data_IF_345206740625
#
_entry.id   IF_345206740625
#
_cell.length_a   1.000
_cell.length_b   1.000
_cell.length_c   1.000
_cell.angle_alpha   90.00
_cell.angle_beta   90.00
_cell.angle_gamma   90.00
#
_symmetry.space_group_name_H-M   'P 1'
#
loop_
_entity.id
_entity.type
_entity.pdbx_description
1 polymer ?
#
# COMPACT_ATOMS: atom_id res chain seq x y z
N UNK A 1 -23.28 5.02 -0.05
CA UNK A 1 -21.50 5.45 -0.45
C UNK A 1 -20.72 6.68 0.79
N UNK A 2 -21.55 7.54 1.49
CA UNK A 2 -21.13 8.36 2.02
C UNK A 2 -20.24 8.06 3.15
N UNK A 3 -20.75 6.88 4.07
CA UNK A 3 -20.24 6.72 5.28
C UNK A 3 -18.66 5.71 4.72
N UNK A 4 -18.33 5.26 3.92
CA UNK A 4 -17.31 4.52 3.35
C UNK A 4 -16.10 5.98 3.38
N UNK A 5 -16.73 7.05 2.54
CA UNK A 5 -15.85 8.19 2.03
C UNK A 5 -15.49 8.75 3.28
N UNK A 6 -16.34 9.26 4.36
CA UNK A 6 -15.62 9.95 6.26
C UNK A 6 -14.87 8.82 6.92
N UNK A 7 -14.89 7.34 6.67
CA UNK A 7 -14.22 6.33 7.23
C UNK A 7 -12.73 6.51 6.89
N UNK A 8 -12.60 6.80 5.16
CA UNK A 8 -11.33 7.39 4.84
C UNK A 8 -10.59 8.78 4.77
N UNK A 9 -11.51 9.08 4.96
CA UNK A 9 -10.89 10.38 5.74
C UNK A 9 -10.10 10.53 6.76
N UNK A 10 -11.06 10.48 7.73
CA UNK A 10 -10.73 10.00 9.34
C UNK A 10 -9.49 8.76 9.63
N UNK A 11 -9.44 7.55 8.39
CA UNK A 11 -8.20 6.95 8.61
C UNK A 11 -6.64 7.73 7.79
N UNK A 12 -7.09 8.80 6.91
CA UNK A 12 -6.07 9.20 6.47
C UNK A 12 -5.46 10.00 7.18
N UNK A 13 -6.75 10.37 8.25
CA UNK A 13 -5.63 11.34 9.05
C UNK A 13 -4.57 10.79 10.54
N UNK A 14 -5.41 9.59 10.87
CA UNK A 14 -5.30 8.85 11.62
C UNK A 14 -3.45 8.17 11.40
N UNK A 15 -3.68 7.86 9.98
CA UNK A 15 -2.60 7.07 9.39
C UNK A 15 -1.37 8.41 9.20
N UNK A 16 -1.93 9.20 9.08
CA UNK A 16 -0.53 10.53 8.83
C UNK A 16 -0.24 10.65 9.85
N UNK A 17 -0.64 11.05 11.38
CA UNK A 17 -0.09 10.85 12.63
C UNK A 17 0.61 10.33 12.94
N UNK A 18 0.17 8.40 12.00
CA UNK A 18 1.12 7.31 12.52
C UNK A 18 2.52 7.49 11.86
N UNK A 19 2.51 7.59 10.39
CA UNK A 19 3.78 8.13 9.59
C UNK A 19 4.33 9.29 10.18
N UNK A 20 3.81 9.92 10.93
CA UNK A 20 4.83 11.12 11.76
C UNK A 20 5.00 10.59 12.75
N UNK A 21 4.68 9.59 13.65
CA UNK A 21 5.17 9.65 14.82
C UNK A 21 6.42 8.21 14.40
N UNK A 22 6.30 7.08 12.75
CA UNK A 22 7.11 5.96 12.71
C UNK A 22 7.31 6.16 11.22
N UNK A 23 8.36 7.12 10.33
CA UNK A 23 8.58 7.09 9.37
C UNK A 23 8.71 6.49 8.15
N UNK A 24 8.91 5.18 9.41
CA UNK A 24 9.56 3.94 8.34
C UNK A 24 8.57 2.85 8.34
N UNK A 25 7.01 3.30 9.08
CA UNK A 25 6.56 1.94 8.85
C UNK A 25 5.33 1.99 7.65
N UNK A 26 6.25 0.61 6.78
CA UNK A 26 5.52 0.07 5.60
C UNK A 26 3.86 -0.27 5.49
N UNK A 27 3.38 -0.65 6.42
CA UNK A 27 2.17 -1.20 6.59
C UNK A 27 1.29 0.24 6.78
N UNK A 28 1.48 1.13 7.10
CA UNK A 28 0.42 2.48 7.49
C UNK A 28 0.51 3.07 6.48
N UNK A 29 1.92 3.36 5.66
CA UNK A 29 1.83 3.78 4.25
C UNK A 29 0.87 3.26 3.31
N UNK A 30 1.07 1.47 3.60
CA UNK A 30 -0.05 1.17 2.56
C UNK A 30 -1.51 1.17 2.87
N UNK A 31 -1.85 1.32 4.41
CA UNK A 31 -2.70 1.57 4.47
C UNK A 31 -3.63 3.03 4.25
N UNK A 32 -2.75 3.84 4.50
CA UNK A 32 -2.75 5.21 4.23
C UNK A 32 -2.95 5.43 2.14
N UNK A 33 -2.42 4.64 1.61
CA UNK A 33 -2.32 4.36 0.05
C UNK A 33 -4.08 3.70 0.18
N UNK A 34 -4.78 2.45 0.64
CA UNK A 34 -5.75 2.08 0.07
C UNK A 34 -6.66 2.99 0.46
N UNK A 35 -6.48 3.90 1.88
CA UNK A 35 -7.39 5.54 2.26
C UNK A 35 -7.58 6.27 1.38
N UNK A 36 -6.49 6.51 0.71
CA UNK A 36 -6.17 7.52 -0.63
C UNK A 36 -7.16 7.22 -2.08
N UNK A 37 -6.51 5.59 -2.23
CA UNK A 37 -7.48 5.03 -3.36
C UNK A 37 -8.96 5.26 -3.29
N UNK A 38 -9.61 4.80 -2.01
CA UNK A 38 -11.10 4.88 -1.66
C UNK A 38 -11.50 5.98 -1.56
N UNK A 39 -10.65 7.50 -1.68
CA UNK A 39 -10.78 8.32 -2.16
C UNK A 39 -10.52 9.53 -3.64
N UNK A 40 -9.97 8.33 -4.18
CA UNK A 40 -9.87 8.47 -5.43
C UNK A 40 -8.75 9.48 -5.78
N UNK A 41 -7.27 9.77 -4.23
CA UNK A 41 -6.53 10.63 -4.58
C UNK A 41 -5.04 10.03 -5.07
N UNK A 42 -5.05 9.49 -6.09
CA UNK A 42 -4.21 8.28 -7.00
C UNK A 42 -3.56 9.29 -6.75
N UNK A 43 -2.89 10.03 -6.91
CA UNK A 43 -1.01 10.47 -6.87
C UNK A 43 -0.78 10.69 -5.76
N UNK A 44 -1.94 11.10 -4.22
CA UNK A 44 -0.99 10.68 -3.42
C UNK A 44 -1.18 9.45 -2.84
N UNK A 45 -1.85 8.59 -3.61
CA UNK A 45 -1.68 7.45 -3.17
C UNK A 45 -0.17 6.63 -3.70
N UNK A 46 0.03 7.03 -5.16
CA UNK A 46 1.53 6.68 -5.60
C UNK A 46 2.36 7.26 -4.94
N UNK A 47 2.41 8.46 -4.08
CA UNK A 47 3.51 8.64 -3.36
C UNK A 47 3.61 8.03 -1.62
N UNK A 48 2.92 7.62 -1.14
CA UNK A 48 2.79 6.95 -0.33
C UNK A 48 3.23 5.45 -0.46
N UNK A 49 3.07 4.43 -1.52
CA UNK A 49 3.51 3.41 -2.17
C UNK A 49 4.72 3.21 -2.39
N UNK A 50 4.95 4.63 -3.12
CA UNK A 50 6.80 4.93 -3.51
C UNK A 50 7.34 5.03 -1.94
N UNK A 51 7.42 5.58 -1.05
CA UNK A 51 7.57 5.93 0.05
C UNK A 51 8.00 4.54 0.67
N UNK A 52 6.55 3.68 0.87
CA UNK A 52 6.88 2.40 1.38
C UNK A 52 8.02 0.92 0.47
N UNK A 53 7.82 1.34 -0.80
CA UNK A 53 9.52 0.66 -1.45
C UNK A 53 10.44 1.10 -0.82
N UNK A 54 10.89 2.70 -0.57
CA UNK A 54 11.94 3.48 -0.32
C UNK A 54 12.53 2.29 0.88
N UNK A 55 11.67 2.35 1.90
CA UNK A 55 11.72 1.30 2.90
C UNK A 55 11.77 -0.05 3.08
N UNK A 56 10.98 -0.94 2.04
CA UNK A 56 10.94 -2.19 1.97
C UNK A 56 10.50 -2.64 0.23
N UNK A 57 11.59 -2.57 -0.25
CA UNK A 57 11.42 -2.55 -1.79
C UNK A 57 11.11 -3.93 -2.13
N UNK A 58 11.35 -4.75 -1.54
CA UNK A 58 10.74 -6.23 -1.60
C UNK A 58 9.78 -6.45 -0.96
N UNK A 59 8.83 -5.79 -0.56
CA UNK A 59 7.67 -5.74 -0.32
C UNK A 59 6.83 -5.53 -1.54
N UNK A 60 5.88 -7.26 -1.59
CA UNK A 60 5.05 -7.16 -3.02
C UNK A 60 3.83 -6.45 -2.95
N UNK A 61 3.35 -5.97 -1.64
CA UNK A 61 2.08 -5.53 -1.35
C UNK A 61 1.54 -3.94 -2.14
N UNK A 62 2.82 -3.22 -2.01
CA UNK A 62 3.03 -1.84 -2.66
C UNK A 62 2.82 -1.82 -4.30
N UNK A 63 3.66 -2.80 -4.67
CA UNK A 63 4.07 -3.17 -5.89
C UNK A 63 2.29 -3.16 -6.62
N UNK A 64 1.83 -3.99 -6.22
CA UNK A 64 0.04 -4.88 -6.14
C UNK A 64 -0.89 -3.37 -6.47
N UNK A 65 -0.75 -2.43 -5.33
CA UNK A 65 -1.69 -1.42 -4.85
C UNK A 65 -1.67 -0.25 -6.25
N UNK A 66 0.10 -0.10 -6.63
CA UNK A 66 0.57 0.80 -7.97
C UNK A 66 0.06 0.55 -9.25
N UNK A 67 -0.10 -0.93 -9.33
CA UNK A 67 -0.30 -1.69 -10.44
C UNK A 67 -1.95 -1.14 -10.75
N UNK A 68 -2.95 -1.09 -9.45
CA UNK A 68 -4.25 -0.75 -9.78
C UNK A 68 -4.42 0.72 -9.65
N UNK A 69 -3.73 1.54 -9.29
CA UNK A 69 -3.77 2.63 -9.09
C UNK A 69 -3.01 3.43 -10.88
N UNK A 70 -2.39 2.41 -11.50
CA UNK A 70 -2.24 2.70 -12.85
C UNK A 70 -2.93 2.46 -13.70
N UNK A 71 -3.74 1.00 -13.31
CA UNK A 71 -4.72 0.68 -14.11
C UNK A 71 -6.14 1.91 -14.16
N UNK A 72 -6.31 2.72 -12.70
CA UNK A 72 -7.36 3.54 -12.87
C UNK A 72 -6.62 4.51 -13.33
N UNK A 73 -5.70 5.14 -13.73
CA UNK A 73 -5.11 6.19 -14.15
C UNK A 73 -4.82 6.19 -16.14
N UNK A 74 -5.24 4.61 -16.59
CA UNK A 74 -4.92 4.43 -17.57
C UNK A 74 -3.66 3.77 -18.65
N UNK A 75 -2.46 3.74 -17.57
CA UNK A 75 -1.10 3.86 -17.46
C UNK A 75 -1.30 2.03 -17.34
N UNK A 76 -1.74 1.24 -18.69
CA UNK A 76 -1.73 0.10 -18.64
C UNK A 76 0.29 -0.31 -18.40
N UNK A 77 0.63 -0.05 -19.22
CA UNK A 77 2.42 -0.36 -19.03
C UNK A 77 2.49 -0.57 -17.69
N UNK A 78 2.49 0.59 -17.00
CA UNK A 78 2.67 0.41 -15.79
C UNK A 78 2.31 -0.12 -14.91
N UNK A 79 0.77 -0.53 -14.72
CA UNK A 79 0.15 -1.46 -14.34
C UNK A 79 0.57 -2.85 -14.26
N UNK A 80 0.89 -2.81 -15.65
CA UNK A 80 1.54 -4.57 -16.06
C UNK A 80 2.94 -4.89 -15.16
N UNK A 81 3.94 -4.00 -15.49
CA UNK A 81 5.23 -3.79 -14.96
C UNK A 81 5.24 -4.01 -13.23
N UNK A 82 4.17 -3.08 -12.55
CA UNK A 82 3.72 -3.48 -11.24
C UNK A 82 3.36 -4.45 -10.39
N UNK A 83 2.29 -4.99 -11.65
CA UNK A 83 1.94 -6.61 -11.18
C UNK A 83 2.94 -7.71 -10.96
N UNK A 84 3.67 -7.42 -12.58
CA UNK A 84 4.31 -8.28 -12.39
C UNK A 84 5.65 -8.50 -11.37
N UNK A 85 6.06 -7.58 -11.25
CA UNK A 85 7.13 -7.38 -10.02
C UNK A 85 6.42 -7.58 -8.88
N UNK A 86 5.52 -7.36 -8.29
CA UNK A 86 4.87 -7.94 -7.10
C UNK A 86 4.39 -9.58 -7.54
N UNK A 87 4.62 -10.07 -8.54
CA UNK A 87 3.91 -11.93 -8.45
C UNK A 87 5.52 -12.62 -8.50
N UNK A 88 6.21 -11.63 -8.76
CA UNK A 88 7.65 -11.72 -9.27
C UNK A 88 8.17 -11.96 -7.70
N UNK A 89 8.41 -11.12 -6.89
CA UNK A 89 8.44 -10.54 -4.99
C UNK A 89 7.73 -11.90 -4.59
N UNK A 90 6.44 -12.09 -4.92
CA UNK A 90 5.67 -13.19 -3.98
C UNK A 90 6.45 -14.55 -4.20
N UNK A 91 6.65 -14.79 -5.34
CA UNK A 91 7.20 -16.22 -6.02
C UNK A 91 8.24 -16.24 -4.98
N UNK A 92 9.45 -15.16 -5.00
CA UNK A 92 10.67 -15.42 -4.36
C UNK A 92 10.65 -15.19 -2.81
N UNK A 93 9.31 -14.65 -2.29
CA UNK A 93 9.39 -14.54 -1.15
C UNK A 93 8.28 -15.14 -0.43
N UNK A 94 7.67 -16.42 -0.23
CA UNK A 94 6.20 -16.58 0.42
C UNK A 94 6.00 -16.37 1.86
N UNK A 95 7.36 -16.29 2.13
CA UNK A 95 6.66 -16.39 3.79
C UNK A 95 6.64 -14.64 3.83
N UNK A 96 7.00 -13.93 3.11
CA UNK A 96 6.19 -12.35 3.20
C UNK A 96 4.88 -12.47 2.72
N UNK A 97 4.11 -13.54 2.07
CA UNK A 97 2.95 -13.47 2.04
C UNK A 97 1.59 -13.92 3.03
N UNK A 98 2.58 -14.75 4.34
CA UNK A 98 2.39 -15.18 5.87
C UNK A 98 2.47 -13.91 6.68
N UNK A 99 2.92 -12.76 6.47
CA UNK A 99 3.73 -12.34 7.30
C UNK A 99 2.21 -11.00 7.37
N UNK A 100 1.43 -11.06 5.86
CA UNK A 100 0.48 -9.88 5.26
C UNK A 100 -0.85 -10.31 5.90
N UNK A 101 -0.45 -11.71 6.08
CA UNK A 101 -2.38 -12.29 6.30
C UNK A 101 -2.10 -12.58 7.98
N UNK A 102 -1.14 -12.88 8.58
CA UNK A 102 -0.85 -13.14 10.11
C UNK A 102 -0.34 -11.88 10.76
N UNK A 103 -1.95 -11.21 11.64
CA UNK A 103 -1.63 -10.97 12.99
C UNK A 103 -1.30 -11.76 13.64
N UNK A 104 0.29 -12.09 13.70
CA UNK A 104 0.43 -13.25 14.47
C UNK A 104 1.96 -12.49 14.91
N UNK A 105 1.86 -11.31 15.83
CA UNK A 105 2.62 -10.66 16.91
C UNK A 105 2.75 -11.88 17.84
N UNK A 106 4.46 -12.60 17.61
CA UNK A 106 4.76 -13.81 18.82
C UNK A 106 4.35 -12.57 20.47
N UNK A 107 3.24 -12.53 21.00
CA UNK A 107 3.08 -12.36 22.44
C UNK A 107 4.44 -13.37 22.94
N UNK A 108 5.52 -12.57 23.18
CA UNK A 108 6.48 -13.43 24.18
C UNK A 108 5.62 -12.83 25.82
#
# INVERSE_FOLDING_TARGET
MLQQHGRYEEAVVFLRRAIANRTDYVPARVALSKALMGLKKWEEAILELNEALRFDPRHPQPHLLLSQVYFRLGDEQRARQEKDLSLKLRRENPAALEAVQGRNFPTR
#
